data_IF_181340928187
#
_entry.id   IF_181340928187
#
_cell.length_a   1.000
_cell.length_b   1.000
_cell.length_c   1.000
_cell.angle_alpha   90.00
_cell.angle_beta   90.00
_cell.angle_gamma   90.00
#
_symmetry.space_group_name_H-M   'P 1'
#
loop_
_entity.id
_entity.type
_entity.pdbx_description
1 polymer ?
#
# COMPACT_ATOMS: atom_id res chain seq x y z
N UNK A 1 -8.52 12.14 2.12
CA UNK A 1 -8.25 11.67 3.42
C UNK A 1 -6.60 12.21 3.43
N UNK A 2 -6.13 12.64 4.43
CA UNK A 2 -5.15 13.15 5.30
C UNK A 2 -4.54 12.05 5.61
N UNK A 3 -3.10 11.89 5.93
CA UNK A 3 -2.16 11.45 7.25
C UNK A 3 -2.01 12.98 7.91
N UNK A 4 -2.94 12.86 8.79
CA UNK A 4 -2.65 14.11 10.08
C UNK A 4 -1.73 12.76 11.38
N UNK A 5 -0.53 13.10 11.43
CA UNK A 5 0.01 12.35 12.48
C UNK A 5 0.65 11.57 12.94
N UNK A 6 1.50 10.90 11.75
CA UNK A 6 2.70 9.93 11.16
C UNK A 6 3.53 10.56 11.79
N UNK A 7 4.70 9.60 12.12
CA UNK A 7 5.88 9.86 12.67
C UNK A 7 7.06 9.64 11.28
N UNK A 8 8.39 10.56 10.98
CA UNK A 8 9.12 10.11 10.29
C UNK A 8 9.71 8.38 10.54
N UNK A 9 9.33 7.58 9.46
CA UNK A 9 9.60 6.17 10.11
C UNK A 9 11.55 5.97 10.20
N UNK A 10 11.85 4.93 10.69
CA UNK A 10 13.12 5.16 10.95
C UNK A 10 13.81 4.73 9.46
N UNK A 11 15.08 5.33 9.28
CA UNK A 11 14.93 5.35 7.99
C UNK A 11 15.72 3.77 7.63
N UNK A 12 15.29 3.18 6.00
CA UNK A 12 14.81 1.30 5.93
C UNK A 12 14.61 0.45 6.48
N UNK A 13 13.52 1.09 7.65
CA UNK A 13 12.60 -0.25 8.86
C UNK A 13 11.83 -0.70 7.72
N UNK A 14 11.15 0.05 6.82
CA UNK A 14 10.24 -0.73 6.23
C UNK A 14 10.82 -1.27 4.70
N UNK A 15 11.54 -2.35 4.39
CA UNK A 15 12.25 -2.70 3.18
C UNK A 15 11.67 -3.07 1.82
N UNK A 16 10.29 -3.49 2.19
CA UNK A 16 9.05 -3.63 1.50
C UNK A 16 8.63 -2.94 0.89
N UNK A 17 8.85 -1.42 0.97
CA UNK A 17 8.54 -0.12 0.50
C UNK A 17 8.37 0.18 -1.02
N UNK A 18 7.91 0.49 -1.69
CA UNK A 18 8.03 0.63 -3.02
C UNK A 18 7.66 1.82 -3.39
N UNK A 19 8.24 2.80 -4.12
CA UNK A 19 7.43 4.28 -4.25
C UNK A 19 7.66 4.17 -5.91
N UNK A 20 5.99 4.31 -6.17
CA UNK A 20 5.57 4.44 -7.60
C UNK A 20 5.83 5.70 -8.05
N UNK A 21 6.52 6.22 -9.05
CA UNK A 21 6.77 7.69 -9.73
C UNK A 21 5.93 7.52 -10.72
N UNK A 22 4.78 8.26 -10.93
CA UNK A 22 3.67 8.29 -11.93
C UNK A 22 3.27 9.91 -12.31
N UNK A 23 4.49 10.51 -12.89
CA UNK A 23 4.43 11.66 -13.56
C UNK A 23 3.17 12.11 -13.84
N UNK A 24 2.48 13.14 -13.57
CA UNK A 24 2.99 14.11 -12.14
C UNK A 24 2.52 13.83 -10.48
N UNK A 25 1.88 12.44 -10.73
CA UNK A 25 1.76 12.03 -8.72
C UNK A 25 2.48 11.17 -8.50
N UNK A 26 2.17 10.36 -7.68
CA UNK A 26 3.08 8.91 -7.00
C UNK A 26 2.10 7.94 -6.25
N UNK A 27 2.14 6.78 -6.35
CA UNK A 27 1.88 6.29 -5.37
C UNK A 27 2.42 5.23 -4.27
N UNK A 28 2.05 5.09 -3.41
CA UNK A 28 2.88 3.56 -2.54
C UNK A 28 2.61 2.05 -3.49
N UNK A 29 3.85 1.35 -2.99
CA UNK A 29 3.64 -0.24 -3.38
C UNK A 29 4.42 -0.51 -2.67
N UNK A 30 4.26 -2.13 -2.62
CA UNK A 30 5.67 -3.25 -1.89
C UNK A 30 5.37 -4.05 -2.62
N UNK A 31 6.85 -4.09 -2.30
CA UNK A 31 7.75 -5.67 -2.97
C UNK A 31 7.07 -7.18 -2.24
N UNK A 32 6.09 -7.94 -2.96
CA UNK A 32 5.85 -9.16 -2.84
C UNK A 32 6.59 -10.72 -3.26
N UNK A 33 7.27 -10.33 -4.02
CA UNK A 33 8.36 -11.22 -4.80
C UNK A 33 9.80 -10.48 -5.18
N UNK A 34 11.16 -10.66 -5.19
CA UNK A 34 11.93 -9.94 -6.24
C UNK A 34 11.62 -9.28 -7.40
N UNK A 35 10.31 -10.11 -8.36
CA UNK A 35 10.17 -9.23 -9.52
C UNK A 35 8.38 -8.98 -9.19
N UNK A 36 8.22 -9.02 -7.95
CA UNK A 36 6.69 -8.19 -8.16
C UNK A 36 6.20 -7.49 -6.99
N UNK A 37 5.79 -5.77 -7.44
CA UNK A 37 5.47 -5.16 -6.36
C UNK A 37 4.02 -5.41 -6.64
N UNK A 38 3.45 -5.34 -5.59
CA UNK A 38 1.85 -4.80 -5.06
C UNK A 38 1.72 -3.63 -4.80
N UNK A 39 0.19 -2.72 -5.53
CA UNK A 39 -0.36 -1.58 -5.40
C UNK A 39 -1.77 -1.68 -5.89
N UNK A 40 -2.13 -0.68 -5.35
CA UNK A 40 -3.73 0.15 -5.76
C UNK A 40 -4.05 -0.29 -7.50
N UNK A 41 -4.57 -0.31 -7.98
CA UNK A 41 -5.45 -0.57 -9.92
C UNK A 41 -5.38 0.76 -9.90
N UNK A 42 -6.04 1.95 -9.22
CA UNK A 42 -6.39 3.22 -9.69
C UNK A 42 -4.77 4.01 -9.62
N UNK A 43 -4.17 3.23 -9.39
CA UNK A 43 -2.29 3.94 -9.59
C UNK A 43 -1.82 3.59 -10.83
N UNK A 44 -2.79 3.17 -11.62
CA UNK A 44 -2.72 2.51 -12.97
C UNK A 44 -2.17 4.23 -14.09
N UNK A 45 -1.81 5.29 -14.00
CA UNK A 45 -1.89 6.61 -14.54
C UNK A 45 -0.44 6.90 -15.52
N UNK A 46 -0.56 5.78 -16.58
CA UNK A 46 0.87 5.93 -17.48
C UNK A 46 1.64 4.94 -16.72
N UNK A 47 2.84 5.87 -17.14
CA UNK A 47 4.44 4.91 -16.81
C UNK A 47 4.69 4.77 -15.69
N UNK A 48 5.16 4.17 -15.22
CA UNK A 48 5.45 3.51 -13.60
C UNK A 48 6.76 3.22 -13.79
N UNK A 49 7.89 4.03 -13.00
CA UNK A 49 9.07 3.82 -12.14
C UNK A 49 8.96 3.58 -10.63
N UNK A 50 9.13 2.18 -10.76
CA UNK A 50 9.45 1.62 -8.86
C UNK A 50 11.11 2.08 -9.02
N UNK A 51 10.84 2.56 -7.16
CA UNK A 51 11.90 2.41 -6.63
C UNK A 51 12.20 2.03 -5.31
N UNK A 52 12.72 1.43 -5.05
CA UNK A 52 12.91 0.25 -3.72
C UNK A 52 14.27 0.76 -3.28
N UNK A 53 14.18 0.53 -1.75
CA UNK A 53 15.19 0.89 -0.69
C UNK A 53 15.74 2.48 -0.89
N UNK A 54 14.66 3.67 -0.73
CA UNK A 54 14.11 4.69 -0.34
C UNK A 54 14.00 5.13 1.33
N UNK A 55 14.60 5.73 1.42
CA UNK A 55 14.05 6.38 2.66
C UNK A 55 13.72 8.14 1.97
N UNK A 56 14.36 8.64 2.02
CA UNK A 56 14.43 10.23 1.15
C UNK A 56 13.83 9.90 -0.47
N UNK A 57 13.18 10.24 -1.17
CA UNK A 57 12.76 9.59 -2.83
C UNK A 57 12.97 10.63 -3.90
N UNK A 58 13.76 11.80 -3.05
CA UNK A 58 14.25 12.90 -3.49
C UNK A 58 15.88 12.95 -3.73
N UNK A 59 16.51 12.04 -2.89
CA UNK A 59 17.48 12.32 -2.33
C UNK A 59 18.30 10.85 -3.53
N UNK A 60 19.39 10.85 -3.85
CA UNK A 60 20.26 9.80 -4.60
C UNK A 60 20.92 8.94 -3.41
N UNK A 61 20.33 7.91 -2.83
CA UNK A 61 20.71 6.83 -1.74
C UNK A 61 21.35 5.64 -2.61
N UNK A 62 22.50 5.21 -1.74
CA UNK A 62 23.10 3.98 -2.26
C UNK A 62 22.00 2.98 -2.14
N UNK A 63 21.05 2.94 -1.03
CA UNK A 63 20.41 1.75 -1.29
C UNK A 63 19.44 1.76 -1.88
N UNK A 64 18.98 2.56 -2.88
CA UNK A 64 17.75 2.56 -4.11
C UNK A 64 18.15 2.20 -4.92
N UNK A 65 16.82 1.27 -5.92
CA UNK A 65 16.78 0.35 -6.66
C UNK A 65 15.74 0.87 -7.70
N UNK A 66 16.18 1.51 -8.91
CA UNK A 66 15.03 2.31 -9.38
C UNK A 66 14.89 0.73 -10.72
N UNK A 67 13.80 0.36 -10.94
CA UNK A 67 13.26 -0.33 -11.88
C UNK A 67 12.02 0.17 -13.01
N UNK A 68 12.27 -0.22 -13.94
CA UNK A 68 10.98 -0.17 -15.10
C UNK A 68 9.95 -1.30 -14.52
N UNK A 69 8.63 -0.79 -15.33
CA UNK A 69 7.37 -1.95 -15.26
C UNK A 69 7.57 -2.16 -16.84
N UNK A 70 7.71 -3.87 -16.60
CA UNK A 70 7.43 -4.28 -17.67
C UNK A 70 6.21 -4.91 -18.15
N UNK A 71 5.42 -5.17 -17.02
CA UNK A 71 3.81 -5.47 -17.12
C UNK A 71 3.12 -5.50 -15.95
N UNK A 72 1.59 -4.71 -16.64
CA UNK A 72 0.64 -4.48 -15.51
C UNK A 72 -0.26 -5.27 -15.43
N UNK A 73 -0.91 -6.08 -14.27
CA UNK A 73 -1.92 -6.79 -13.93
C UNK A 73 -2.74 -6.51 -13.04
N UNK A 74 -3.82 -5.10 -13.87
CA UNK A 74 -4.84 -4.83 -12.97
C UNK A 74 -6.08 -6.30 -12.64
N UNK A 75 -6.95 -5.99 -11.57
CA UNK A 75 -7.62 -6.64 -11.64
C UNK A 75 -8.63 -6.62 -12.37
N UNK A 76 -9.17 -7.82 -13.37
CA UNK A 76 -10.19 -7.56 -14.37
C UNK A 76 -11.26 -6.98 -13.92
N UNK A 77 -11.78 -7.33 -12.81
CA UNK A 77 -12.82 -6.92 -12.48
C UNK A 77 -13.18 -4.91 -11.40
N UNK A 78 -11.55 -4.51 -11.69
CA UNK A 78 -11.44 -3.19 -11.00
C UNK A 78 -12.28 -2.14 -11.50
N UNK A 79 -13.08 -1.11 -10.96
CA UNK A 79 -14.56 -0.44 -10.58
C UNK A 79 -13.99 0.50 -10.94
N UNK A 80 -13.33 2.27 -11.14
CA UNK A 80 -13.00 3.22 -10.77
C UNK A 80 -14.42 4.14 -9.76
N UNK A 81 -15.44 3.53 -10.15
CA UNK A 81 -16.73 4.45 -9.56
C UNK A 81 -16.41 3.95 -8.58
N UNK A 82 -16.40 2.50 -7.67
CA UNK A 82 -16.53 2.19 -6.20
C UNK A 82 -15.59 1.84 -5.74
N UNK A 83 -14.18 1.56 -6.59
CA UNK A 83 -12.99 1.24 -6.24
C UNK A 83 -13.00 -0.50 -5.46
N UNK A 84 -14.21 -0.88 -6.31
CA UNK A 84 -14.20 -2.81 -5.70
C UNK A 84 -12.96 -2.94 -6.47
N UNK A 85 -12.28 -4.45 -6.14
CA UNK A 85 -11.07 -4.77 -6.84
C UNK A 85 -10.08 -4.05 -6.95
N UNK A 86 -9.46 -3.13 -6.22
CA UNK A 86 -8.68 -2.11 -6.29
C UNK A 86 -7.61 -3.00 -5.94
N UNK A 87 -6.73 -3.20 -6.88
CA UNK A 87 -5.68 -4.06 -6.59
C UNK A 87 -4.96 -4.21 -7.90
N UNK A 88 -3.28 -4.00 -8.32
CA UNK A 88 -2.66 -4.27 -9.17
C UNK A 88 -1.16 -5.01 -8.87
N UNK A 89 -0.66 -5.73 -9.58
CA UNK A 89 0.55 -6.63 -9.62
C UNK A 89 1.49 -5.73 -10.99
N UNK A 90 2.53 -5.17 -10.16
CA UNK A 90 3.30 -4.82 -10.94
C UNK A 90 4.78 -5.64 -11.40
N UNK A 91 4.81 -6.31 -12.91
CA UNK A 91 6.00 -7.34 -12.83
C UNK A 91 7.20 -6.08 -13.54
N UNK A 92 8.09 -5.96 -12.44
CA UNK A 92 9.66 -5.60 -12.28
C UNK A 92 9.82 -5.71 -14.00
N UNK A 93 10.49 -4.70 -15.05
CA UNK A 93 11.40 -4.79 -16.03
C UNK A 93 12.78 -5.43 -15.83
N UNK A 94 13.51 -5.68 -16.38
CA UNK A 94 14.66 -6.45 -16.48
C UNK A 94 15.00 -7.89 -14.98
N UNK A 95 16.15 -7.65 -14.64
CA UNK A 95 16.17 -9.01 -13.68
C UNK A 95 15.39 -8.59 -12.29
N UNK A 96 15.39 -9.64 -11.53
CA UNK A 96 14.75 -9.28 -10.16
C UNK A 96 15.36 -8.43 -9.41
N UNK A 97 14.65 -7.66 -8.09
CA UNK A 97 15.29 -6.91 -7.25
C UNK A 97 16.29 -7.23 -6.47
N UNK A 98 17.56 -6.99 -6.38
CA UNK A 98 18.50 -7.23 -5.57
C UNK A 98 18.18 -7.41 -3.94
N UNK A 99 17.68 -8.57 -3.40
CA UNK A 99 17.51 -8.30 -1.73
C UNK A 99 18.49 -8.11 -1.12
N UNK A 100 18.44 -7.53 -0.05
CA UNK A 100 19.44 -6.75 0.76
C UNK A 100 18.86 -6.25 2.51
N UNK A 101 19.69 -5.54 2.73
CA UNK A 101 18.97 -5.13 4.55
C UNK A 101 18.25 -4.00 3.88
N UNK A 102 17.97 -3.33 2.90
CA UNK A 102 17.52 -2.38 2.59
C UNK A 102 16.26 -2.77 1.55
N UNK A 103 16.27 -3.61 1.12
CA UNK A 103 14.89 -4.45 -0.22
C UNK A 103 14.96 -5.80 0.39
N UNK A 104 14.09 -5.88 0.61
CA UNK A 104 12.91 -7.14 1.02
C UNK A 104 11.61 -7.50 0.41
N UNK A 105 11.25 -8.56 0.38
CA UNK A 105 9.60 -8.61 0.48
C UNK A 105 8.95 -9.02 1.68
N UNK A 106 7.79 -8.73 1.89
CA UNK A 106 6.71 -8.34 2.64
C UNK A 106 5.99 -9.35 2.78
N UNK A 107 5.47 -10.33 3.50
CA UNK A 107 4.88 -11.92 3.46
C UNK A 107 3.54 -11.69 3.38
N UNK A 108 2.72 -12.46 2.14
CA UNK A 108 1.53 -12.39 1.76
C UNK A 108 0.61 -13.13 3.07
N UNK A 109 -0.83 -12.60 3.42
CA UNK A 109 -1.84 -13.60 3.93
C UNK A 109 -1.27 -15.24 3.65
N UNK A 110 -1.93 -15.98 4.87
CA UNK A 110 -1.93 -17.62 4.14
C UNK A 110 -3.00 -18.03 4.27
N UNK A 111 -4.09 -17.58 4.61
CA UNK A 111 -5.42 -17.86 4.69
C UNK A 111 -6.42 -16.31 4.66
N UNK A 112 -7.42 -16.59 4.07
CA UNK A 112 -8.99 -15.90 3.46
C UNK A 112 -9.41 -15.54 4.59
N UNK A 113 -8.96 -15.51 6.18
CA UNK A 113 -9.69 -15.12 7.27
C UNK A 113 -9.82 -13.42 7.28
N UNK A 114 -10.66 -13.33 8.18
CA UNK A 114 -10.51 -11.88 8.33
C UNK A 114 -9.67 -11.85 9.62
N UNK A 115 -8.99 -10.18 9.53
CA UNK A 115 -8.34 -10.14 10.78
C UNK A 115 -9.46 -9.83 11.93
N UNK A 116 -9.24 -10.01 13.06
CA UNK A 116 -9.59 -9.54 14.29
C UNK A 116 -9.64 -7.91 14.50
N UNK A 117 -11.22 -7.58 14.83
CA UNK A 117 -10.97 -5.98 15.71
C UNK A 117 -10.15 -5.85 16.62
N UNK A 118 -9.14 -4.79 16.30
CA UNK A 118 -8.23 -4.20 17.41
C UNK A 118 -7.15 -4.45 16.81
N UNK A 119 -7.03 -5.44 16.29
CA UNK A 119 -5.51 -5.72 15.36
C UNK A 119 -4.62 -4.56 15.54
N UNK A 120 -3.75 -4.11 15.42
CA UNK A 120 -3.02 -3.56 15.58
C UNK A 120 -1.70 -3.90 14.24
N UNK A 121 -1.81 -2.61 13.04
CA UNK A 121 -1.35 -2.28 11.98
C UNK A 121 -0.57 -1.35 12.04
N UNK A 122 0.24 -1.06 11.03
CA UNK A 122 1.07 -0.18 10.67
C UNK A 122 0.84 0.04 9.03
N UNK A 123 0.69 1.59 8.65
CA UNK A 123 1.09 2.23 7.04
C UNK A 123 1.87 2.86 7.27
N UNK A 124 2.17 3.14 5.94
CA UNK A 124 3.67 3.68 5.71
C UNK A 124 3.95 4.29 4.19
N UNK A 125 3.95 5.70 3.83
CA UNK A 125 4.09 5.98 2.88
C UNK A 125 4.28 7.20 2.46
N UNK A 126 4.98 7.51 1.38
CA UNK A 126 5.20 9.33 1.00
C UNK A 126 4.10 10.09 0.34
N UNK A 127 2.83 9.89 1.28
CA UNK A 127 1.82 10.64 1.14
C UNK A 127 2.11 11.87 1.96
N UNK A 128 1.14 12.73 1.96
CA UNK A 128 1.00 14.21 2.61
C UNK A 128 0.92 14.16 4.22
N UNK A 129 1.82 15.02 4.45
CA UNK A 129 2.08 14.79 6.09
C UNK A 129 0.94 15.81 6.84
N UNK A 130 0.76 16.89 6.16
CA UNK A 130 -0.16 18.31 6.42
C UNK A 130 -0.72 19.16 5.17
N UNK A 131 -1.78 19.22 5.17
CA UNK A 131 -2.25 20.24 3.64
C UNK A 131 -1.50 21.09 3.10
N UNK A 132 0.04 21.31 3.45
CA UNK A 132 0.10 21.93 1.90
C UNK A 132 1.50 21.24 2.24
N UNK A 133 2.17 19.77 2.84
CA UNK A 133 3.44 19.80 2.70
C UNK A 133 3.87 18.38 2.57
N UNK A 134 3.86 17.98 1.20
CA UNK A 134 4.08 16.62 0.58
C UNK A 134 5.59 16.03 1.61
N UNK A 135 6.07 14.82 1.95
CA UNK A 135 7.38 14.43 2.79
C UNK A 135 8.13 13.86 1.39
N UNK A 136 9.29 14.37 1.45
CA UNK A 136 10.46 13.47 0.66
C UNK A 136 11.11 12.25 0.83
N UNK A 137 10.51 11.85 2.97
CA UNK A 137 10.53 11.29 3.37
C UNK A 137 9.70 9.96 3.82
N UNK A 138 10.29 8.64 4.35
CA UNK A 138 8.47 7.75 4.37
C UNK A 138 8.48 7.81 6.00
N UNK A 139 7.03 8.20 5.94
CA UNK A 139 6.33 8.23 7.26
C UNK A 139 5.78 7.13 7.65
N UNK A 140 5.43 7.03 8.90
CA UNK A 140 4.66 5.94 9.23
C UNK A 140 3.23 6.26 10.47
N UNK A 141 2.24 4.95 10.56
CA UNK A 141 1.02 5.60 11.41
C UNK A 141 0.88 4.00 11.78
N UNK A 142 0.34 3.87 13.49
CA UNK A 142 -0.44 3.03 13.63
C UNK A 142 -1.93 3.13 13.32
N UNK A 143 -2.23 2.11 13.09
CA UNK A 143 -4.08 1.91 13.38
C UNK A 143 -4.48 0.46 13.78
N UNK A 144 -5.39 0.85 13.66
CA UNK A 144 -5.72 -0.32 14.16
C UNK A 144 -7.07 -1.42 13.56
N UNK A 145 -7.43 -2.68 12.80
CA UNK A 145 -8.71 -3.22 12.15
C UNK A 145 -9.70 -2.72 12.81
N UNK A 146 -10.95 -1.97 12.18
CA UNK A 146 -12.24 -2.11 12.51
C UNK A 146 -13.00 -3.24 12.18
N UNK A 147 -14.00 -3.35 13.06
CA UNK A 147 -15.12 -4.56 12.88
C UNK A 147 -16.11 -3.98 11.55
N UNK A 148 -16.05 -4.86 10.86
CA UNK A 148 -17.04 -4.60 9.77
C UNK A 148 -18.05 -4.37 9.68
N UNK A 149 -19.01 -4.65 11.15
CA UNK A 149 -20.31 -4.12 11.41
C UNK A 149 -19.83 -2.48 11.12
N UNK A 150 -19.07 -2.11 12.17
CA UNK A 150 -18.49 -0.40 12.27
C UNK A 150 -17.93 0.30 11.07
N UNK A 151 -17.15 -0.43 10.10
CA UNK A 151 -17.04 -0.03 8.97
C UNK A 151 -18.24 0.40 8.00
N UNK A 152 -19.03 -0.55 7.51
CA UNK A 152 -20.30 -0.34 7.05
C UNK A 152 -21.47 0.50 7.33
N UNK A 153 -21.36 1.49 8.75
CA UNK A 153 -21.61 2.31 8.94
C UNK A 153 -21.18 3.58 8.41
N UNK A 154 -19.65 3.69 8.20
CA UNK A 154 -19.05 4.81 7.38
C UNK A 154 -19.35 4.43 5.77
N UNK A 155 -19.11 3.47 5.16
CA UNK A 155 -19.07 3.26 3.89
C UNK A 155 -20.19 2.20 3.90
N UNK A 156 -21.56 2.65 3.23
CA UNK A 156 -22.27 1.32 3.03
C UNK A 156 -22.11 0.34 1.95
N UNK A 157 -20.79 0.69 1.21
CA UNK A 157 -21.20 -0.03 -0.09
C UNK A 157 -19.93 -1.01 -0.06
N UNK A 158 -19.36 -1.05 1.38
CA UNK A 158 -18.33 -1.98 1.55
C UNK A 158 -18.59 -3.22 1.38
N UNK A 159 -17.82 -3.62 0.68
CA UNK A 159 -17.57 -5.28 -0.08
C UNK A 159 -16.85 -6.47 0.70
N UNK A 160 -16.80 -7.55 -0.05
CA UNK A 160 -16.19 -8.30 1.14
C UNK A 160 -14.82 -8.59 0.83
N UNK A 161 -14.33 -7.75 -0.38
CA UNK A 161 -12.63 -7.66 -0.65
C UNK A 161 -12.20 -6.17 -0.38
N UNK A 162 -12.91 -6.01 0.70
CA UNK A 162 -12.23 -4.46 1.36
C UNK A 162 -12.28 -4.85 2.61
N UNK A 163 -11.48 -3.91 3.48
CA UNK A 163 -10.97 -4.29 5.09
C UNK A 163 -11.01 -2.62 5.64
N UNK A 164 -11.49 -2.23 6.43
CA UNK A 164 -10.83 -1.00 7.49
C UNK A 164 -10.32 -0.86 8.51
N UNK A 165 -9.58 0.22 8.40
CA UNK A 165 -8.56 0.63 9.46
C UNK A 165 -8.38 2.07 9.97
N UNK A 166 -7.61 2.16 11.33
CA UNK A 166 -7.56 3.43 11.33
C UNK A 166 -7.13 3.93 12.98
N UNK A 167 -6.85 5.08 13.48
CA UNK A 167 -6.65 5.29 14.49
C UNK A 167 -8.13 5.64 15.43
N UNK A 168 -8.16 4.19 16.67
CA UNK A 168 -9.12 5.10 17.27
C UNK A 168 -9.34 6.08 18.36
N UNK A 169 -7.88 7.22 18.42
CA UNK A 169 -7.77 7.61 19.45
C UNK A 169 -7.53 8.79 18.56
N UNK A 170 -7.21 9.02 17.70
CA UNK A 170 -6.05 10.24 17.03
C UNK A 170 -6.91 10.79 15.38
N UNK A 171 -7.22 11.39 14.95
CA UNK A 171 -7.53 11.84 13.40
C UNK A 171 -6.68 11.17 12.41
N UNK A 172 -5.71 10.03 12.79
CA UNK A 172 -4.96 9.49 11.90
C UNK A 172 -5.54 8.39 11.28
N UNK A 173 -5.00 9.01 9.73
CA UNK A 173 -5.30 7.49 8.54
C UNK A 173 -4.08 8.14 7.82
N UNK A 174 -4.55 6.95 6.74
CA UNK A 174 -3.70 7.12 5.35
C UNK A 174 -3.54 8.38 4.28
N UNK A 175 -3.58 9.22 3.36
CA UNK A 175 -3.36 10.02 2.65
C UNK A 175 -3.03 10.36 0.75
N UNK A 176 -3.54 11.22 0.30
CA UNK A 176 -3.04 10.72 -1.27
C UNK A 176 -1.54 11.44 -1.36
N UNK A 177 -1.06 9.66 -2.19
CA UNK A 177 0.33 9.26 -1.96
C UNK A 177 0.93 8.58 -1.23
N UNK A 178 -0.50 8.16 -0.64
CA UNK A 178 0.38 6.39 0.65
C UNK A 178 -0.88 5.08 -0.30
N UNK A 179 -1.68 5.62 -0.89
CA UNK A 179 -2.32 5.11 -2.18
C UNK A 179 -2.02 4.09 -2.66
N UNK A 180 -2.19 2.53 -2.66
CA UNK A 180 -0.96 1.70 -3.34
C UNK A 180 -0.24 0.96 -2.37
N UNK A 181 0.12 1.43 -0.94
CA UNK A 181 1.17 1.21 0.04
C UNK A 181 0.26 0.52 1.01
N UNK A 182 1.25 -0.82 1.79
CA UNK A 182 0.65 -1.74 2.48
C UNK A 182 0.09 -1.05 3.94
N UNK A 183 -0.88 -1.85 4.09
CA UNK A 183 -1.32 -1.81 5.46
C UNK A 183 -1.01 -3.69 6.27
N UNK A 184 0.15 -3.28 7.26
CA UNK A 184 1.32 -4.36 7.89
C UNK A 184 0.53 -5.07 9.24
N UNK A 185 -0.18 -5.96 9.02
CA UNK A 185 0.07 -6.36 10.24
C UNK A 185 0.51 -7.75 10.49
N UNK A 186 1.43 -7.93 11.76
CA UNK A 186 1.95 -9.24 12.31
C UNK A 186 3.12 -9.58 11.43
N UNK A 187 4.16 -8.12 10.00
CA UNK A 187 4.58 -8.11 9.23
C UNK A 187 4.02 -9.14 7.92
N UNK A 188 2.40 -9.14 7.87
CA UNK A 188 1.75 -9.45 7.16
C UNK A 188 1.48 -8.20 6.09
N UNK A 189 1.71 -8.63 4.25
CA UNK A 189 0.63 -7.32 4.21
C UNK A 189 -0.89 -7.41 3.96
N UNK A 190 -1.82 -7.22 5.07
CA UNK A 190 -2.87 -7.67 4.79
C UNK A 190 -3.97 -6.50 3.86
N UNK A 191 -3.57 -5.43 3.87
CA UNK A 191 -4.17 -4.53 3.01
C UNK A 191 -3.42 -4.17 2.16
N UNK A 192 -4.57 -3.09 0.61
CA UNK A 192 -3.59 -2.23 -0.09
C UNK A 192 -3.92 -0.97 0.92
N UNK A 193 -3.28 0.48 0.89
CA UNK A 193 -4.36 1.56 1.12
C UNK A 193 -5.22 1.92 -0.48
N UNK A 194 -6.29 2.19 -0.17
CA UNK A 194 -7.44 2.27 -1.31
C UNK A 194 -7.79 3.47 -1.43
N UNK A 195 -9.00 3.93 -0.36
CA UNK A 195 -9.67 5.20 -0.78
C UNK A 195 -10.19 5.46 1.03
N UNK A 196 -10.31 6.36 1.52
CA UNK A 196 -11.49 6.87 2.43
C UNK A 196 -11.75 8.56 2.49
N UNK A 197 -12.89 8.53 3.58
CA UNK A 197 -13.05 9.95 3.90
C UNK A 197 -12.03 11.33 4.67
N UNK A 198 -12.49 12.02 5.14
CA UNK A 198 -11.02 12.86 5.62
C UNK A 198 -10.92 12.48 6.94
N UNK A 199 -11.41 11.53 7.88
CA UNK A 199 -11.36 11.04 9.10
C UNK A 199 -11.84 9.51 8.99
N UNK A 200 -10.81 8.79 10.17
CA UNK A 200 -10.45 7.33 9.90
C UNK A 200 -12.05 6.62 10.15
N UNK A 201 -12.38 5.25 9.66
CA UNK A 201 -11.27 4.62 9.07
C UNK A 201 -11.28 4.95 7.94
N UNK A 202 -9.84 4.52 6.94
CA UNK A 202 -9.52 4.23 5.71
C UNK A 202 -9.98 2.70 5.56
N UNK A 203 -10.27 2.50 3.94
CA UNK A 203 -10.37 1.25 3.37
C UNK A 203 -9.30 1.08 2.35
N UNK A 204 -9.21 0.27 2.82
CA UNK A 204 -7.94 -0.51 2.32
C UNK A 204 -9.01 -2.00 1.32
N UNK A 205 -7.82 -2.48 0.32
CA UNK A 205 -8.27 -3.57 -0.39
C UNK A 205 -7.75 -4.47 0.31
N UNK A 206 -8.44 -5.93 0.88
CA UNK A 206 -8.13 -7.02 1.68
C UNK A 206 -7.57 -7.98 0.58
N UNK A 207 -5.89 -7.69 0.87
CA UNK A 207 -5.05 -9.05 0.57
C UNK A 207 -5.32 -10.13 0.13
N UNK A 208 -5.90 -10.63 1.39
CA UNK A 208 -6.95 -12.47 1.50
C UNK A 208 -7.80 -12.55 0.78
N UNK A 209 -8.76 -12.04 0.38
CA UNK A 209 -9.50 -12.13 -0.78
C UNK A 209 -9.48 -12.78 -2.08
N UNK A 210 -7.92 -11.77 -2.34
CA UNK A 210 -7.19 -11.86 -3.68
C UNK A 210 -6.43 -12.94 -3.86
N UNK A 211 -6.04 -13.38 -3.10
CA UNK A 211 -5.09 -14.51 -2.39
C UNK A 211 -5.04 -15.40 -4.57
N UNK A 212 -6.27 -15.84 -4.49
CA UNK A 212 -6.40 -16.62 -5.91
C UNK A 212 -6.02 -16.07 -6.97
N UNK A 213 -6.02 -15.00 -7.36
CA UNK A 213 -5.98 -13.87 -8.59
C UNK A 213 -4.39 -14.02 -8.67
N UNK A 214 -3.62 -13.35 -7.26
CA UNK A 214 -2.48 -13.11 -7.19
C UNK A 214 -1.51 -14.42 -7.23
N UNK A 215 -1.67 -15.33 -6.75
CA UNK A 215 -1.03 -16.87 -7.37
C UNK A 215 -1.43 -17.36 -8.43
N UNK A 216 -2.32 -16.91 -9.51
CA UNK A 216 -2.48 -16.85 -10.95
C UNK A 216 -1.42 -16.09 -11.71
N UNK A 217 -1.86 -14.66 -11.28
CA UNK A 217 -0.70 -13.76 -12.15
C UNK A 217 0.39 -14.11 -11.68
N UNK A 218 1.06 -14.59 -10.53
CA UNK A 218 2.47 -14.28 -10.77
C UNK A 218 3.21 -15.52 -10.81
N UNK A 219 2.52 -16.20 -11.73
CA UNK A 219 3.10 -17.46 -12.03
C UNK A 219 3.39 -17.08 -14.04
N UNK A 220 3.02 -16.53 -14.16
CA UNK A 220 3.37 -15.65 -15.64
C UNK A 220 4.35 -15.20 -15.49
#
# INVERSE_FOLDING_TARGET
GWIVGGHEARPHSRPYMAYLKIAPYACGGFLVDPSWVMTAAHCALGNITVILGAHNVHEIETSQQIRGVLSYYLHPDYNPDTFNNDIMLLKARQAQAGLSKYVKTVALPKTGSDLQTGTGCTVAGWGLIDKDQDTDRLFETEVSIYSRRKCTHFYPELTNGMICAGSFHELKDSSQGDSGGPLVCNNVAEGIVSFGHNTPPGVYTRVANYLPWIRKIMKK
#
